data_IF_886340108552
#
_entry.id   IF_886340108552
#
_cell.length_a   1.000
_cell.length_b   1.000
_cell.length_c   1.000
_cell.angle_alpha   90.00
_cell.angle_beta   90.00
_cell.angle_gamma   90.00
#
_symmetry.space_group_name_H-M   'P 1'
#
loop_
_entity.id
_entity.type
_entity.pdbx_description
1 polymer ?
#
# COMPACT_ATOMS: atom_id res chain seq x y z
N UNK A 1 -40.29 -27.65 11.74
CA UNK A 1 -39.14 -27.83 10.72
C UNK A 1 -37.94 -26.97 11.05
N UNK A 2 -36.83 -27.63 11.21
CA UNK A 2 -35.88 -27.12 12.14
C UNK A 2 -35.20 -26.65 10.87
N UNK A 3 -34.56 -25.17 10.69
CA UNK A 3 -33.40 -24.96 9.99
C UNK A 3 -31.77 -25.50 10.79
N UNK A 4 -31.35 -26.15 9.28
CA UNK A 4 -29.79 -26.69 9.66
C UNK A 4 -28.70 -25.50 9.50
N UNK A 5 -28.13 -25.29 10.92
CA UNK A 5 -27.23 -24.18 11.23
C UNK A 5 -25.94 -24.68 10.67
N UNK A 6 -25.51 -24.32 9.07
CA UNK A 6 -24.19 -24.26 9.38
C UNK A 6 -23.20 -24.21 9.80
N UNK A 7 -22.09 -25.16 10.26
CA UNK A 7 -21.31 -24.84 10.37
C UNK A 7 -20.04 -24.27 9.76
N UNK A 8 -19.34 -23.05 10.59
CA UNK A 8 -18.44 -22.69 9.52
C UNK A 8 -16.82 -23.54 9.32
N UNK A 9 -16.56 -23.77 8.47
CA UNK A 9 -15.28 -24.32 9.09
C UNK A 9 -14.23 -23.97 9.17
N UNK A 10 -13.75 -23.95 10.31
CA UNK A 10 -12.16 -22.61 10.35
C UNK A 10 -11.39 -22.98 9.49
N UNK A 11 -10.85 -22.78 8.07
CA UNK A 11 -9.75 -22.63 7.82
C UNK A 11 -8.27 -22.56 8.46
N UNK A 12 -7.64 -23.79 8.93
CA UNK A 12 -6.78 -23.77 8.84
C UNK A 12 -5.51 -23.06 7.66
N UNK A 13 -5.01 -21.20 8.20
CA UNK A 13 -3.64 -21.06 7.58
C UNK A 13 -2.87 -21.87 7.60
N UNK A 14 -2.28 -22.17 6.82
CA UNK A 14 -1.52 -23.00 7.12
C UNK A 14 0.08 -22.03 6.73
N UNK A 15 1.07 -22.00 8.06
CA UNK A 15 1.71 -21.27 8.44
C UNK A 15 3.15 -21.68 7.40
N UNK A 16 4.08 -21.32 6.21
CA UNK A 16 4.60 -22.00 5.16
C UNK A 16 6.02 -21.22 6.16
N UNK A 17 6.69 -22.27 6.89
CA UNK A 17 7.76 -21.83 7.24
C UNK A 17 9.05 -21.93 6.27
N UNK A 18 9.27 -20.63 5.21
CA UNK A 18 10.53 -20.72 4.51
C UNK A 18 11.85 -20.38 5.36
N UNK A 19 12.80 -21.77 5.23
CA UNK A 19 13.89 -21.64 5.37
C UNK A 19 14.90 -20.70 5.38
N UNK A 20 15.18 -19.98 6.18
CA UNK A 20 16.04 -18.93 6.33
C UNK A 20 17.82 -19.46 6.33
N UNK A 21 18.41 -20.33 5.26
CA UNK A 21 19.45 -20.66 4.91
C UNK A 21 20.45 -19.93 3.59
N UNK A 22 20.59 -18.53 3.92
CA UNK A 22 20.92 -17.40 2.18
C UNK A 22 21.70 -16.76 3.02
N UNK A 23 21.88 -16.30 4.22
CA UNK A 23 22.54 -14.89 4.11
C UNK A 23 23.93 -14.78 3.74
N UNK A 24 24.06 -15.14 2.58
CA UNK A 24 25.23 -14.33 2.10
C UNK A 24 25.39 -12.00 2.05
N UNK A 25 26.38 -11.98 2.81
CA UNK A 25 26.54 -10.82 3.30
C UNK A 25 26.01 -9.96 1.87
N UNK A 26 25.03 -9.59 1.90
CA UNK A 26 24.63 -8.48 1.09
C UNK A 26 25.34 -7.19 1.48
N UNK A 27 26.32 -5.86 0.86
CA UNK A 27 26.57 -5.61 1.30
C UNK A 27 26.00 -4.84 1.76
N UNK A 28 26.61 -3.56 2.81
CA UNK A 28 25.30 -2.78 4.01
C UNK A 28 25.06 -1.50 3.10
N UNK A 29 23.63 -1.61 2.67
CA UNK A 29 22.55 -1.19 1.94
C UNK A 29 21.91 -0.33 2.79
N UNK A 30 21.58 1.07 2.92
CA UNK A 30 21.18 1.29 4.04
C UNK A 30 19.22 1.03 3.65
N UNK A 31 18.28 0.90 5.02
CA UNK A 31 17.10 0.57 4.49
C UNK A 31 16.74 -1.24 5.23
N UNK A 32 15.66 -1.50 5.27
CA UNK A 32 14.94 -2.83 5.18
C UNK A 32 15.52 -3.82 3.89
N UNK A 33 15.77 -5.11 4.26
CA UNK A 33 16.65 -6.08 2.83
C UNK A 33 15.50 -6.31 2.31
N UNK A 34 15.60 -6.34 0.61
CA UNK A 34 14.70 -6.49 -0.35
C UNK A 34 13.85 -7.47 -0.23
N UNK A 35 14.19 -9.14 0.29
CA UNK A 35 13.60 -10.19 0.38
C UNK A 35 12.23 -9.98 2.26
N UNK A 36 13.19 -9.39 2.87
CA UNK A 36 12.23 -8.86 4.17
C UNK A 36 11.01 -8.06 3.47
N UNK A 37 11.48 -7.10 2.28
CA UNK A 37 10.52 -6.07 2.15
C UNK A 37 8.89 -7.08 1.02
N UNK A 38 9.80 -8.13 0.00
CA UNK A 38 9.22 -8.45 -0.42
C UNK A 38 7.87 -9.46 0.50
N UNK A 39 8.45 -10.56 1.77
CA UNK A 39 8.28 -11.08 2.80
C UNK A 39 6.61 -10.07 3.39
N UNK A 40 7.49 -8.84 4.11
CA UNK A 40 6.05 -8.21 5.13
C UNK A 40 4.89 -8.12 3.65
N UNK A 41 5.36 -7.29 2.37
CA UNK A 41 4.29 -7.19 1.16
C UNK A 41 2.89 -7.99 1.34
N UNK A 42 3.64 -9.46 1.22
CA UNK A 42 2.55 -10.75 0.60
C UNK A 42 2.14 -10.77 2.48
N UNK A 43 2.18 -10.53 3.80
CA UNK A 43 1.43 -10.17 4.82
C UNK A 43 0.43 -9.59 4.74
N UNK A 44 0.76 -8.66 3.68
CA UNK A 44 -0.30 -7.08 3.67
C UNK A 44 -1.95 -8.34 3.66
N UNK A 45 -3.06 -7.97 4.73
CA UNK A 45 -4.22 -8.48 4.25
C UNK A 45 -4.61 -7.71 3.11
N UNK A 46 -5.40 -9.11 1.64
CA UNK A 46 -5.93 -8.93 0.80
C UNK A 46 -4.76 -8.67 -0.47
N UNK A 47 -3.25 -9.09 0.44
CA UNK A 47 -1.98 -9.21 -0.82
C UNK A 47 -2.42 -10.54 -1.62
N UNK A 48 -2.34 -11.12 -2.55
CA UNK A 48 -2.12 -12.98 -2.89
C UNK A 48 -0.91 -12.90 -3.73
N UNK A 49 0.02 -12.36 -4.41
CA UNK A 49 1.45 -12.28 -4.70
C UNK A 49 2.20 -11.26 -4.83
N UNK A 50 3.23 -11.55 -4.34
CA UNK A 50 4.29 -10.33 -4.51
C UNK A 50 5.35 -10.96 -5.53
N UNK A 51 5.83 -10.38 -6.39
CA UNK A 51 7.17 -9.99 -7.40
C UNK A 51 7.88 -9.30 -6.79
N UNK A 52 9.34 -8.90 -6.41
CA UNK A 52 9.70 -7.89 -5.96
C UNK A 52 11.13 -8.02 -6.53
N UNK A 53 11.73 -6.99 -7.50
CA UNK A 53 13.03 -7.01 -7.63
C UNK A 53 14.05 -5.43 -7.51
N UNK A 54 14.92 -5.61 -6.84
CA UNK A 54 15.69 -4.23 -7.15
C UNK A 54 16.47 -3.94 -8.20
N UNK A 55 16.41 -3.58 -8.60
CA UNK A 55 16.97 -3.03 -10.32
C UNK A 55 18.17 -1.78 -10.02
N UNK A 56 19.05 -2.13 -10.68
CA UNK A 56 20.20 -0.45 -10.95
C UNK A 56 20.71 -0.74 -11.93
N UNK A 57 20.48 0.11 -12.95
CA UNK A 57 20.74 0.41 -14.61
C UNK A 57 21.34 1.67 -14.55
N UNK A 58 22.26 1.70 -15.62
CA UNK A 58 22.55 3.36 -15.96
C UNK A 58 21.72 4.50 -17.02
N UNK A 59 20.46 3.33 -17.36
CA UNK A 59 19.37 4.23 -18.05
C UNK A 59 18.21 4.62 -17.16
N UNK A 60 18.35 4.01 -16.04
CA UNK A 60 16.70 4.50 -15.73
C UNK A 60 17.26 4.54 -14.06
N UNK A 61 18.52 4.19 -13.37
CA UNK A 61 19.45 4.27 -11.80
C UNK A 61 18.04 3.30 -11.31
N UNK A 62 18.42 3.63 -9.73
CA UNK A 62 17.97 2.48 -8.90
C UNK A 62 16.50 2.53 -8.29
N UNK A 63 15.87 1.49 -8.51
CA UNK A 63 14.37 0.82 -8.42
C UNK A 63 13.93 -0.27 -8.07
N UNK A 64 12.87 -0.11 -7.62
CA UNK A 64 11.91 -1.57 -7.49
C UNK A 64 11.48 -1.83 -8.87
N UNK A 65 10.95 -2.49 -9.24
CA UNK A 65 10.57 -3.35 -10.43
C UNK A 65 9.90 -4.75 -10.12
N UNK A 66 8.71 -5.08 -10.67
CA UNK A 66 7.58 -6.33 -10.35
C UNK A 66 6.47 -6.02 -10.04
N UNK A 67 5.47 -7.04 -9.47
CA UNK A 67 3.90 -6.94 -9.64
C UNK A 67 3.65 -7.72 -8.32
N UNK A 68 2.53 -6.71 -7.78
CA UNK A 68 1.91 -7.05 -6.49
C UNK A 68 0.49 -7.39 -6.93
N UNK A 69 0.17 -8.29 -6.61
CA UNK A 69 -1.33 -9.38 -6.83
C UNK A 69 -2.37 -8.57 -5.51
N UNK A 70 -3.41 -8.15 -5.69
CA UNK A 70 -4.28 -7.67 -4.53
C UNK A 70 -5.79 -8.67 -5.27
N UNK A 71 -5.75 -9.40 -4.04
CA UNK A 71 -7.77 -10.19 -3.94
C UNK A 71 -8.11 -9.44 -5.05
N UNK A 72 -8.73 -9.97 -5.71
CA UNK A 72 -9.98 -9.39 -6.55
C UNK A 72 -11.25 -8.86 -6.03
N UNK A 73 -11.99 -9.20 -4.91
CA UNK A 73 -13.17 -9.23 -3.72
C UNK A 73 -12.75 -8.33 -3.38
N UNK A 74 -11.51 -7.50 -3.22
CA UNK A 74 -11.33 -5.97 -2.26
C UNK A 74 -12.46 -4.92 -2.63
N UNK A 75 -12.96 -4.06 -2.04
CA UNK A 75 -13.21 -3.02 -2.34
C UNK A 75 -12.38 -2.23 -2.43
N UNK A 76 -12.89 -0.61 -3.22
CA UNK A 76 -12.06 0.23 -3.45
C UNK A 76 -11.04 1.11 -2.29
N UNK A 77 -11.98 1.17 -1.36
CA UNK A 77 -11.02 1.26 0.13
C UNK A 77 -9.99 0.74 0.22
N UNK A 78 -10.36 -0.66 0.37
CA UNK A 78 -9.26 -1.80 0.88
C UNK A 78 -7.73 -1.88 -0.64
N UNK A 79 -8.45 -1.99 -1.02
CA UNK A 79 -7.49 -1.32 -2.34
C UNK A 79 -6.29 -0.45 -2.08
N UNK A 80 -6.83 0.71 -1.59
CA UNK A 80 -6.48 2.06 -1.49
C UNK A 80 -5.42 1.98 -0.18
N UNK A 81 -5.77 1.12 1.00
CA UNK A 81 -5.16 0.29 1.95
C UNK A 81 -4.44 -0.46 1.51
N UNK A 82 -3.95 -1.68 1.21
CA UNK A 82 -3.07 -2.47 0.76
C UNK A 82 -1.83 -1.20 -0.07
N UNK A 83 -2.19 0.08 -1.01
CA UNK A 83 -1.60 0.78 -1.77
C UNK A 83 -0.63 1.55 -0.74
N UNK A 84 -1.71 1.83 0.33
CA UNK A 84 -0.53 2.78 1.22
C UNK A 84 0.35 2.38 2.14
N UNK A 85 0.31 1.13 2.47
CA UNK A 85 0.82 -0.15 2.95
C UNK A 85 2.32 -0.44 2.49
N UNK A 86 1.80 -0.90 1.05
CA UNK A 86 3.00 -1.82 0.12
C UNK A 86 4.18 -0.21 -0.01
N UNK A 87 3.60 1.00 -0.15
CA UNK A 87 4.28 2.28 -0.50
C UNK A 87 4.93 2.93 1.10
N UNK A 88 4.51 2.27 2.25
CA UNK A 88 4.71 2.84 3.44
C UNK A 88 6.54 1.33 3.69
N UNK A 89 6.10 0.73 3.23
CA UNK A 89 6.94 -0.85 3.39
C UNK A 89 8.38 -0.13 2.43
N UNK A 90 7.96 -0.02 1.28
CA UNK A 90 9.06 0.37 -0.05
C UNK A 90 9.81 1.51 0.56
N UNK A 91 9.19 2.77 1.06
CA UNK A 91 9.62 3.65 1.84
C UNK A 91 10.73 3.28 2.30
N UNK A 92 10.75 2.30 3.65
CA UNK A 92 11.76 1.92 4.26
C UNK A 92 13.20 1.23 3.91
N UNK A 93 12.95 0.66 2.75
CA UNK A 93 13.99 -0.21 1.61
C UNK A 93 15.04 0.64 0.91
N UNK A 94 15.71 0.67 0.13
CA UNK A 94 16.73 1.12 -0.50
C UNK A 94 16.57 2.69 -0.98
N UNK A 95 17.10 3.33 -1.03
CA UNK A 95 16.96 4.61 -1.82
C UNK A 95 17.02 4.06 -3.64
N UNK A 96 15.55 4.56 -4.28
CA UNK A 96 15.63 4.31 -5.46
C UNK A 96 15.51 6.16 -5.72
N UNK A 97 15.54 5.98 -7.07
CA UNK A 97 15.56 7.26 -8.12
C UNK A 97 13.86 7.14 -8.85
N UNK A 98 13.58 6.09 -9.02
CA UNK A 98 11.98 5.68 -9.45
C UNK A 98 11.62 4.53 -8.64
N UNK A 99 10.04 4.27 -8.89
CA UNK A 99 10.05 3.11 -9.26
C UNK A 99 8.71 2.91 -9.67
N UNK A 100 9.03 1.45 -10.70
CA UNK A 100 7.66 0.80 -11.43
C UNK A 100 7.29 -0.57 -10.89
N UNK A 101 6.29 -0.38 -9.50
CA UNK A 101 6.03 -1.37 -9.26
C UNK A 101 4.29 -1.87 -10.15
N UNK A 102 4.10 -2.85 -10.89
CA UNK A 102 2.28 -2.95 -11.07
C UNK A 102 1.70 -3.57 -9.88
N UNK A 103 0.96 -2.84 -9.80
CA UNK A 103 -0.49 -3.51 -8.96
C UNK A 103 -1.22 -4.01 -10.05
N UNK A 104 -1.61 -5.34 -9.56
CA UNK A 104 -2.82 -5.60 -9.87
C UNK A 104 -4.55 -6.30 -8.88
N UNK A 105 -5.25 -5.64 -9.72
CA UNK A 105 -6.77 -5.94 -8.79
C UNK A 105 -7.71 -6.34 -10.01
N UNK A 106 -7.96 -7.74 -9.80
CA UNK A 106 -9.08 -8.14 -10.76
C UNK A 106 -8.30 -7.76 -12.45
N UNK A 107 -9.26 -7.35 -13.40
CA UNK A 107 -8.14 -7.18 -14.77
C UNK A 107 -7.87 -5.54 -14.72
N UNK A 108 -7.61 -4.85 -13.51
CA UNK A 108 -7.12 -3.68 -13.41
C UNK A 108 -5.53 -3.63 -13.08
N UNK A 109 -5.03 -3.16 -13.70
CA UNK A 109 -3.04 -2.44 -13.66
C UNK A 109 -3.23 -1.35 -13.40
N UNK A 110 -2.47 -1.24 -12.17
CA UNK A 110 -2.41 0.64 -12.43
C UNK A 110 -0.30 0.32 -11.67
N UNK A 111 0.52 1.15 -12.34
CA UNK A 111 1.55 1.51 -12.20
C UNK A 111 1.65 2.21 -10.58
N UNK A 112 2.33 1.75 -9.94
CA UNK A 112 3.23 2.77 -8.25
C UNK A 112 4.29 3.56 -8.92
N UNK A 113 4.28 4.30 -8.58
CA UNK A 113 5.01 5.41 -8.93
C UNK A 113 5.60 5.83 -7.81
N UNK A 114 6.58 5.44 -6.85
CA UNK A 114 7.67 5.72 -5.20
C UNK A 114 8.43 7.10 -5.71
N UNK A 115 8.19 7.96 -5.59
CA UNK A 115 9.08 9.43 -5.62
C UNK A 115 9.02 9.54 -3.94
N UNK A 116 9.84 10.75 -3.78
CA UNK A 116 9.80 11.19 -2.57
C UNK A 116 8.54 11.20 -1.66
N UNK A 117 8.39 10.75 -0.18
CA UNK A 117 7.33 10.47 0.66
C UNK A 117 7.42 11.41 1.94
N UNK A 118 9.21 12.12 2.30
CA UNK A 118 9.00 12.00 3.05
C UNK A 118 7.87 13.07 4.43
N UNK A 119 7.24 13.41 3.39
CA UNK A 119 6.21 14.37 3.78
C UNK A 119 4.71 13.57 4.59
N UNK A 120 5.43 12.50 3.91
CA UNK A 120 4.08 11.50 4.14
C UNK A 120 4.54 9.98 5.40
N UNK A 121 5.39 9.82 5.45
CA UNK A 121 6.05 8.91 5.91
C UNK A 121 7.13 8.83 7.20
N UNK A 122 7.21 10.41 6.61
CA UNK A 122 8.72 11.07 7.91
C UNK A 122 10.19 10.30 7.11
N UNK A 123 11.20 10.83 7.51
CA UNK A 123 12.48 10.24 7.39
C UNK A 123 13.11 8.94 7.17
N UNK A 124 13.70 8.64 5.95
CA UNK A 124 13.80 7.17 5.28
C UNK A 124 15.10 6.36 7.33
N UNK A 125 15.06 5.42 7.47
CA UNK A 125 15.88 4.59 8.14
C UNK A 125 17.21 5.07 7.23
N UNK A 126 17.90 5.50 8.18
CA UNK A 126 19.83 5.95 7.61
C UNK A 126 20.23 4.34 8.19
N UNK A 127 19.82 3.53 8.76
CA UNK A 127 20.63 2.15 8.77
C UNK A 127 20.03 1.22 9.15
N UNK A 128 20.37 0.03 8.29
CA UNK A 128 19.50 -1.42 8.41
C UNK A 128 18.39 -1.36 9.28
N UNK A 129 17.54 -2.10 9.30
CA UNK A 129 16.50 -2.90 9.99
C UNK A 129 16.24 -4.34 9.83
N UNK A 130 16.20 -5.17 10.61
CA UNK A 130 15.07 -6.01 10.39
C UNK A 130 13.75 -6.59 9.83
N UNK A 131 12.90 -5.34 9.93
CA UNK A 131 11.69 -5.68 9.60
C UNK A 131 10.95 -3.71 9.27
N UNK A 132 10.49 -3.18 8.34
CA UNK A 132 9.63 -2.41 8.20
C UNK A 132 8.44 -2.20 9.19
N UNK A 133 8.37 -0.87 9.39
CA UNK A 133 7.03 -0.63 10.27
C UNK A 133 5.73 -0.94 9.58
N UNK A 134 4.71 -0.72 9.55
CA UNK A 134 3.59 -0.36 8.73
C UNK A 134 2.39 0.24 9.71
N UNK A 135 1.69 1.49 9.42
CA UNK A 135 0.56 1.88 9.80
C UNK A 135 -0.34 0.86 9.59
N UNK A 136 -1.50 0.47 10.54
CA UNK A 136 -2.18 0.30 10.42
C UNK A 136 -3.66 1.17 9.37
N UNK A 137 -3.95 0.21 8.44
CA UNK A 137 -5.25 0.91 7.60
C UNK A 137 -6.16 0.42 7.80
N UNK A 138 -7.24 1.27 8.38
CA UNK A 138 -8.33 1.00 8.41
C UNK A 138 -9.72 1.10 7.54
N UNK A 139 -10.09 -0.19 6.35
CA UNK A 139 -10.78 0.49 5.48
C UNK A 139 -12.26 1.25 5.67
N UNK A 140 -12.28 2.74 5.10
CA UNK A 140 -13.64 3.59 5.31
C UNK A 140 -13.37 4.37 7.04
N UNK A 141 -11.84 4.69 6.91
CA UNK A 141 -11.23 6.02 8.02
C UNK A 141 -11.32 6.96 7.09
N UNK A 142 -12.34 7.07 6.16
CA UNK A 142 -11.86 8.33 5.03
C UNK A 142 -12.55 9.27 6.04
N UNK A 143 -12.07 10.53 6.51
CA UNK A 143 -12.94 11.83 7.24
C UNK A 143 -14.01 11.89 6.20
N UNK A 144 -15.28 11.51 7.36
CA UNK A 144 -16.58 11.93 6.59
C UNK A 144 -16.21 13.32 5.99
N UNK A 145 -16.76 13.47 4.78
CA UNK A 145 -16.67 14.73 3.83
C UNK A 145 -17.00 15.60 5.01
N UNK A 146 -16.55 16.29 5.84
CA UNK A 146 -16.92 17.94 6.46
C UNK A 146 -18.42 18.20 5.73
N UNK A 147 -19.01 18.09 6.48
CA UNK A 147 -20.61 19.09 5.94
C UNK A 147 -20.22 19.92 5.02
N UNK A 148 -20.58 19.69 3.48
CA UNK A 148 -20.40 21.28 3.11
C UNK A 148 -21.25 22.43 3.43
N UNK A 149 -20.39 23.57 3.40
CA UNK A 149 -21.00 24.74 4.59
C UNK A 149 -22.31 24.76 3.67
N UNK A 150 -23.43 25.13 4.32
CA UNK A 150 -24.55 25.34 3.99
C UNK A 150 -24.61 26.38 3.04
N UNK A 151 -25.14 26.20 2.17
CA UNK A 151 -25.14 26.98 0.70
C UNK A 151 -25.87 28.44 1.55
N UNK A 152 -24.46 29.88 1.60
CA UNK A 152 -25.33 31.13 2.18
C UNK A 152 -26.45 31.30 1.75
N UNK A 153 -27.17 32.30 2.09
CA UNK A 153 -29.04 32.54 1.52
C UNK A 153 -28.72 33.58 0.33
N UNK A 154 -28.72 33.33 -1.02
CA UNK A 154 -29.04 34.10 -1.89
C UNK A 154 -29.39 36.13 -1.60
N UNK A 155 -29.08 36.64 -1.79
CA UNK A 155 -28.87 37.64 -1.35
C UNK A 155 -30.02 38.35 -1.84
N UNK A 156 -31.35 38.25 -1.50
CA UNK A 156 -32.43 38.93 -1.73
C UNK A 156 -32.36 40.03 -2.67
N UNK A 157 -32.39 40.14 -3.95
CA UNK A 157 -32.29 41.39 -4.76
C UNK A 157 -33.47 41.75 -4.34
N UNK A 158 -34.04 42.94 -3.55
CA UNK A 158 -34.57 43.90 -3.26
C UNK A 158 -34.80 44.68 -4.62
N UNK A 159 -35.89 44.69 -5.99
CA UNK A 159 -36.56 45.44 -6.62
C UNK A 159 -36.54 46.71 -6.44
N UNK A 160 -35.78 47.49 -6.58
CA UNK A 160 -35.71 49.32 -6.55
C UNK A 160 -36.87 49.79 -7.59
N UNK A 161 -38.21 50.18 -7.22
CA UNK A 161 -38.95 50.74 -8.04
C UNK A 161 -38.34 51.79 -9.50
N UNK A 162 -38.28 51.45 -10.51
CA UNK A 162 -38.06 52.51 -11.40
C UNK A 162 -39.61 53.29 -11.65
N UNK A 163 -38.70 54.62 -11.21
CA UNK A 163 -39.90 55.76 -11.38
C UNK A 163 -39.79 55.76 -12.82
#
# INVERSE_FOLDING_TARGET
>A
MQSPRRALAATTAALVAGLALGACSLPPGSGVPDDVLAEQIGEIPGVTSVTLEYRSDWTRGKRYAGEIVADPALSEPEVRCVVRQVSEILWQGRRTTDSSLVLVHGDQRATLLMGDRSDTFGPRPDRPRPTATVTPCEPGSEPTPEPAPEPEPEPKITGAPRS
#
